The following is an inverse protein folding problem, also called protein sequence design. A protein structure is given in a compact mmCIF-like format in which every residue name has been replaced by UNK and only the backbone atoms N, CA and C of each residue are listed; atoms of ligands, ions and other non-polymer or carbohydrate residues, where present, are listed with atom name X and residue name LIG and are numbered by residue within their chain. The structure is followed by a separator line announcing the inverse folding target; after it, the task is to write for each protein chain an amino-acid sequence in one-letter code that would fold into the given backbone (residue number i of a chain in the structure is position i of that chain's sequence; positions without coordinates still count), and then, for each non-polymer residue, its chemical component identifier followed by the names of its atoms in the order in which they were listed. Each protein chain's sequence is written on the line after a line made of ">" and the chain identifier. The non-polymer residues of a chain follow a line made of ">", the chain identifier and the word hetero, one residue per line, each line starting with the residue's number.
data_IF_453805606685
#
_entry.id   IF_453805606685
#
_cell.length_a   1.000
_cell.length_b   1.000
_cell.length_c   1.000
_cell.angle_alpha   90.00
_cell.angle_beta   90.00
_cell.angle_gamma   90.00
#
_symmetry.space_group_name_H-M   'P 1'
#
loop_
_entity.id
_entity.type
_entity.pdbx_description
1 polymer ?
#
# COMPACT_ATOMS: atom_id res chain seq x y z
N UNK A 1 -9.07 24.88 4.82
CA UNK A 1 -8.96 24.11 3.05
C UNK A 1 -7.49 24.50 2.66
N UNK A 2 -6.99 25.36 2.77
CA UNK A 2 -5.58 25.52 1.72
C UNK A 2 -4.55 24.06 2.98
N UNK A 3 -4.23 24.28 3.76
CA UNK A 3 -4.29 23.40 4.71
C UNK A 3 -4.15 21.66 3.86
N UNK A 4 -5.32 21.30 4.19
CA UNK A 4 -5.74 20.12 3.83
C UNK A 4 -5.47 19.82 2.15
N UNK A 5 -5.63 20.93 1.42
CA UNK A 5 -4.76 20.94 -0.03
C UNK A 5 -3.76 20.51 -0.21
N UNK A 6 -2.79 21.29 0.52
CA UNK A 6 -1.55 21.32 0.88
C UNK A 6 -0.81 19.55 1.65
N UNK A 7 -1.52 19.34 1.89
CA UNK A 7 -1.88 18.04 2.38
C UNK A 7 -1.61 16.80 1.33
N UNK A 8 -3.05 17.26 0.87
CA UNK A 8 -3.31 15.54 -0.10
C UNK A 8 -2.19 15.86 -1.27
N UNK A 9 -1.57 17.36 -1.70
CA UNK A 9 -0.75 17.18 -2.51
C UNK A 9 0.43 16.39 -1.90
N UNK A 10 0.46 16.55 -1.09
CA UNK A 10 2.24 16.31 -0.38
C UNK A 10 1.77 14.61 -0.37
N UNK A 11 0.88 13.72 0.34
CA UNK A 11 0.58 12.55 -0.05
C UNK A 11 0.48 11.77 -1.28
N UNK A 12 -0.21 12.70 -2.28
CA UNK A 12 -0.17 12.68 -3.82
C UNK A 12 1.28 12.35 -4.20
N UNK A 13 1.89 13.66 -3.69
CA UNK A 13 3.88 12.80 -4.17
C UNK A 13 4.19 11.48 -3.71
N UNK A 14 3.87 11.94 -2.32
CA UNK A 14 4.31 10.54 -1.88
C UNK A 14 4.27 9.36 -2.04
N UNK A 15 2.62 8.93 -2.16
CA UNK A 15 2.33 8.15 -3.22
C UNK A 15 2.95 7.54 -4.34
N UNK A 16 2.75 8.40 -5.70
CA UNK A 16 3.37 8.65 -6.64
C UNK A 16 4.94 8.05 -6.70
N UNK A 17 5.98 8.61 -5.82
CA UNK A 17 7.66 7.90 -5.52
C UNK A 17 7.22 6.88 -5.20
N UNK A 18 6.41 6.15 -4.27
CA UNK A 18 6.20 5.17 -3.79
C UNK A 18 5.97 4.21 -5.08
N UNK A 19 5.02 4.49 -5.70
CA UNK A 19 4.68 4.00 -7.13
C UNK A 19 5.83 3.68 -8.36
N UNK A 20 6.45 4.70 -8.25
CA UNK A 20 7.83 4.65 -9.03
C UNK A 20 8.83 3.28 -8.75
N UNK A 21 8.71 3.37 -7.81
CA UNK A 21 9.83 2.08 -6.92
C UNK A 21 9.43 0.84 -7.45
N UNK A 22 7.83 0.71 -7.18
CA UNK A 22 7.02 -0.35 -6.93
C UNK A 22 6.74 -0.94 -8.44
N UNK A 23 7.32 -0.27 -10.06
CA UNK A 23 6.98 0.06 -11.04
C UNK A 23 8.28 -0.29 -11.69
N UNK A 24 9.26 -0.02 -11.31
CA UNK A 24 10.78 -0.24 -11.53
C UNK A 24 10.87 -1.94 -11.43
N UNK A 25 10.53 -2.36 -10.15
CA UNK A 25 10.49 -4.36 -9.99
C UNK A 25 9.54 -4.62 -10.85
N UNK A 26 8.09 -4.41 -10.86
CA UNK A 26 7.22 -4.42 -11.88
C UNK A 26 7.34 -4.81 -12.98
N UNK A 27 8.63 -4.10 -14.04
CA UNK A 27 8.87 -4.17 -14.91
C UNK A 27 10.12 -4.59 -15.12
N UNK A 28 10.71 -5.40 -13.51
CA UNK A 28 12.47 -5.77 -13.95
C UNK A 28 11.96 -7.22 -14.46
N UNK A 29 13.16 -7.46 -15.46
CA UNK A 29 12.83 -9.03 -16.29
C UNK A 29 13.51 -9.70 -15.20
N UNK A 30 14.12 -9.63 -13.97
CA UNK A 30 14.90 -10.16 -13.01
C UNK A 30 13.38 -10.69 -12.50
N UNK A 31 12.23 -9.85 -11.63
CA UNK A 31 11.48 -10.02 -11.13
C UNK A 31 10.67 -11.06 -11.61
N UNK A 32 10.53 -11.04 -12.97
CA UNK A 32 9.76 -12.05 -13.90
C UNK A 32 10.09 -13.53 -13.88
N UNK A 33 11.99 -13.37 -14.19
CA UNK A 33 12.50 -14.06 -14.11
C UNK A 33 12.59 -15.21 -13.03
N UNK A 34 12.50 -14.41 -12.05
CA UNK A 34 12.75 -15.15 -10.73
C UNK A 34 11.65 -16.08 -10.32
N UNK A 35 10.39 -15.40 -10.70
CA UNK A 35 9.10 -15.85 -10.37
C UNK A 35 8.97 -17.00 -11.10
N UNK A 36 8.99 -17.40 -11.89
CA UNK A 36 8.79 -18.03 -13.18
C UNK A 36 9.69 -19.01 -13.83
N UNK A 37 11.15 -18.79 -13.55
CA UNK A 37 12.12 -19.92 -13.89
C UNK A 37 12.25 -21.27 -13.23
N UNK A 38 11.29 -21.39 -11.96
CA UNK A 38 11.02 -22.62 -11.34
C UNK A 38 9.38 -22.96 -12.46
N UNK A 39 9.55 -23.89 -13.27
CA UNK A 39 8.15 -24.90 -14.24
C UNK A 39 8.01 -25.57 -12.92
N UNK A 40 6.77 -25.73 -12.53
CA UNK A 40 6.61 -27.51 -12.01
C UNK A 40 6.80 -28.34 -12.82
N UNK A 41 6.82 -30.04 -12.13
CA UNK A 41 7.01 -30.99 -12.54
C UNK A 41 8.02 -31.41 -13.72
N UNK A 42 9.34 -31.01 -13.99
CA UNK A 42 10.43 -31.32 -14.97
C UNK A 42 11.08 -30.88 -15.45
N UNK A 43 10.78 -29.31 -14.99
CA UNK A 43 11.98 -28.50 -15.65
C UNK A 43 12.86 -28.40 -15.34
N UNK A 44 13.98 -27.83 -15.84
CA UNK A 44 15.30 -27.59 -15.24
C UNK A 44 15.50 -26.13 -14.82
N UNK A 45 15.76 -25.96 -13.66
CA UNK A 45 15.90 -24.73 -13.23
C UNK A 45 16.86 -23.96 -13.98
N UNK A 46 16.15 -22.45 -14.39
CA UNK A 46 17.39 -21.64 -14.94
C UNK A 46 18.45 -21.44 -14.18
N UNK A 47 19.61 -21.96 -14.93
CA UNK A 47 20.95 -21.29 -14.37
C UNK A 47 21.42 -19.94 -13.50
N UNK A 48 20.65 -19.27 -13.97
CA UNK A 48 21.09 -18.17 -14.00
C UNK A 48 19.96 -17.42 -12.43
N UNK A 49 19.11 -18.44 -12.27
CA UNK A 49 18.60 -17.64 -10.80
C UNK A 49 18.53 -17.42 -9.80
N UNK A 50 19.63 -18.32 -9.43
CA UNK A 50 20.81 -17.37 -7.90
C UNK A 50 20.99 -15.73 -8.55
N UNK A 51 21.16 -15.56 -9.65
CA UNK A 51 21.47 -13.95 -10.07
C UNK A 51 20.43 -13.41 -10.47
N UNK A 52 19.65 -13.95 -10.70
CA UNK A 52 17.84 -12.70 -10.21
C UNK A 52 17.83 -12.57 -9.01
N UNK A 53 17.59 -13.76 -8.21
CA UNK A 53 17.51 -13.42 -6.60
C UNK A 53 18.35 -12.54 -5.96
N UNK A 54 19.85 -12.90 -6.19
CA UNK A 54 20.89 -11.82 -5.77
C UNK A 54 20.68 -10.12 -6.52
N UNK A 55 19.84 -10.21 -7.73
CA UNK A 55 19.88 -8.69 -7.95
C UNK A 55 19.29 -8.02 -7.12
N UNK A 56 17.84 -8.80 -7.17
CA UNK A 56 16.96 -8.38 -6.01
C UNK A 56 17.01 -8.20 -4.73
N UNK A 57 17.44 -8.78 -4.35
CA UNK A 57 17.76 -8.87 -2.95
C UNK A 57 18.26 -7.62 -2.95
N UNK A 58 19.74 -7.51 -3.58
CA UNK A 58 20.52 -6.63 -3.43
C UNK A 58 19.90 -4.75 -3.53
N UNK A 59 19.03 -4.75 -4.70
CA UNK A 59 17.83 -3.67 -4.94
C UNK A 59 16.96 -3.41 -3.61
N UNK A 60 16.21 -4.43 -3.03
CA UNK A 60 15.68 -4.45 -1.77
C UNK A 60 16.12 -4.11 -0.96
N UNK A 61 17.24 -4.80 -0.82
CA UNK A 61 17.93 -3.76 0.75
C UNK A 61 18.51 -2.44 0.10
N UNK A 62 18.89 -2.09 -0.78
CA UNK A 62 19.17 -0.66 -1.27
C UNK A 62 18.23 0.41 -0.95
N UNK A 63 16.49 -0.05 -1.55
CA UNK A 63 15.09 0.54 -0.84
C UNK A 63 15.12 0.62 0.32
N UNK A 64 15.37 -0.47 0.78
CA UNK A 64 14.69 0.06 2.47
C UNK A 64 16.01 0.20 3.23
N UNK A 65 17.10 0.86 2.88
CA UNK A 65 18.51 1.17 3.67
C UNK A 65 18.22 2.55 3.74
N UNK A 66 17.55 2.95 2.10
CA UNK A 66 17.25 4.72 2.14
C UNK A 66 16.09 4.91 2.64
N UNK A 67 14.93 4.33 2.71
CA UNK A 67 13.69 4.21 3.00
C UNK A 67 12.87 3.75 4.42
N UNK A 68 13.35 4.08 5.73
CA UNK A 68 12.43 3.96 6.89
C UNK A 68 11.37 3.58 6.79
N UNK A 69 10.56 4.11 5.84
CA UNK A 69 9.13 4.49 6.12
C UNK A 69 8.06 3.43 4.92
N UNK A 70 9.09 2.54 4.44
CA UNK A 70 9.04 1.47 3.89
C UNK A 70 9.30 0.27 4.91
N UNK A 71 8.44 -0.63 5.10
CA UNK A 71 8.41 -1.55 6.37
C UNK A 71 8.44 -2.94 5.90
N UNK A 72 8.11 -3.15 4.45
CA UNK A 72 8.57 -4.61 3.85
C UNK A 72 8.20 -4.50 2.54
N UNK A 73 9.24 -4.98 1.45
CA UNK A 73 8.89 -5.01 0.11
C UNK A 73 9.11 -6.53 0.13
N UNK A 74 8.04 -6.92 -1.14
CA UNK A 74 8.20 -8.50 -1.39
C UNK A 74 7.61 -8.08 -3.22
N UNK A 75 7.76 -9.66 -3.73
CA UNK A 75 7.64 -10.23 -4.66
C UNK A 75 7.02 -12.02 -4.71
N UNK A 76 5.73 -11.58 -5.09
CA UNK A 76 4.71 -12.80 -4.80
C UNK A 76 3.96 -13.22 -5.54
N UNK A 77 3.69 -14.59 -6.13
CA UNK A 77 2.38 -15.50 -6.70
C UNK A 77 1.43 -16.05 -5.98
N UNK A 78 0.15 -16.43 -5.88
CA UNK A 78 -0.88 -17.00 -5.59
C UNK A 78 -0.01 -18.92 -5.86
N UNK A 79 0.73 -19.22 -6.56
CA UNK A 79 1.55 -20.35 -6.32
C UNK A 79 2.19 -20.67 -5.49
N UNK A 80 1.45 -21.40 -4.87
CA UNK A 80 3.00 -21.78 -3.22
C UNK A 80 4.14 -22.65 -3.69
N UNK A 81 4.52 -23.31 -4.56
CA UNK A 81 5.65 -23.72 -5.23
C UNK A 81 6.58 -22.86 -5.69
N UNK A 82 5.88 -21.36 -5.69
CA UNK A 82 6.86 -20.15 -6.45
C UNK A 82 7.63 -19.49 -5.54
N UNK A 83 8.57 -19.67 -5.71
CA UNK A 83 9.38 -18.61 -4.75
C UNK A 83 9.11 -17.28 -4.76
N UNK A 84 8.39 -16.50 -3.37
CA UNK A 84 8.66 -15.19 -3.05
C UNK A 84 9.62 -14.64 -2.54
N UNK A 85 10.25 -13.25 -2.71
CA UNK A 85 10.92 -12.85 -2.28
C UNK A 85 10.47 -11.53 -1.52
N UNK A 86 11.20 -11.67 -0.26
CA UNK A 86 11.02 -10.35 0.75
C UNK A 86 12.25 -9.87 1.60
N UNK A 87 12.57 -8.25 1.10
CA UNK A 87 13.03 -7.62 2.49
C UNK A 87 14.60 -8.08 1.77
N UNK A 88 15.45 -8.65 2.54
CA UNK A 88 16.79 -9.05 2.73
C UNK A 88 17.26 -10.54 2.18
N UNK A 89 15.76 -10.96 1.84
CA UNK A 89 15.67 -12.45 1.22
C UNK A 89 15.60 -13.69 2.17
N UNK A 90 15.81 -13.23 3.75
CA UNK A 90 15.65 -14.21 4.24
C UNK A 90 14.49 -14.39 5.09
N UNK A 91 13.69 -13.85 5.01
CA UNK A 91 12.10 -13.56 5.53
C UNK A 91 11.70 -14.68 4.43
N UNK A 92 10.51 -15.38 5.34
CA UNK A 92 9.62 -16.83 4.62
C UNK A 92 7.77 -16.44 3.96
N UNK A 93 7.56 -16.36 3.32
CA UNK A 93 6.23 -16.80 2.94
C UNK A 93 5.41 -17.37 4.15
N UNK A 94 4.39 -16.70 4.49
CA UNK A 94 3.21 -17.48 5.19
C UNK A 94 2.53 -18.39 4.55
N UNK A 95 2.58 -19.37 4.03
CA UNK A 95 1.59 -20.42 3.28
C UNK A 95 0.03 -20.69 3.57
N UNK A 96 0.13 -20.10 5.01
CA UNK A 96 -1.29 -20.34 5.25
C UNK A 96 -2.17 -19.27 4.43
N UNK A 97 -1.53 -18.54 4.09
CA UNK A 97 -2.65 -16.76 3.56
C UNK A 97 -2.43 -17.11 2.11
N UNK A 98 -4.15 -17.53 1.83
CA UNK A 98 -4.74 -17.37 0.83
C UNK A 98 -4.17 -15.77 -0.26
N UNK A 99 -3.34 -15.73 -0.82
CA UNK A 99 -3.12 -14.48 -1.74
C UNK A 99 -4.27 -13.80 -2.12
N UNK A 100 -5.49 -14.67 -2.53
CA UNK A 100 -6.67 -14.41 -3.50
C UNK A 100 -7.74 -13.82 -3.19
N UNK A 101 -7.57 -14.06 -1.33
CA UNK A 101 -8.69 -12.97 -0.42
C UNK A 101 -7.88 -11.73 0.44
N UNK A 102 -6.75 -11.54 -0.05
CA UNK A 102 -5.65 -10.21 0.42
C UNK A 102 -6.26 -9.38 -0.60
N UNK A 103 -7.03 -7.70 -0.32
CA UNK A 103 -6.85 -7.00 -1.36
C UNK A 103 -5.69 -6.21 -1.78
N UNK A 104 -5.06 -6.36 -0.98
CA UNK A 104 -3.55 -5.96 -2.34
C UNK A 104 -2.97 -7.14 -2.71
N UNK A 105 -3.46 -8.14 -2.83
CA UNK A 105 -2.82 -8.59 -4.00
C UNK A 105 -4.32 -9.25 -5.21
N UNK A 106 -5.48 -9.27 -4.68
CA UNK A 106 -6.20 -9.50 -5.57
C UNK A 106 -6.63 -8.75 -6.46
N UNK A 107 -6.82 -6.99 -6.31
CA UNK A 107 -7.20 -6.18 -6.57
C UNK A 107 -5.75 -6.11 -7.54
N UNK A 108 -4.30 -6.31 -7.65
CA UNK A 108 -3.05 -5.70 -8.15
C UNK A 108 -2.91 -6.91 -9.20
N UNK A 109 -3.24 -8.14 -9.29
CA UNK A 109 -3.07 -9.33 -10.13
C UNK A 109 -3.38 -8.98 -11.32
N UNK A 110 -2.35 -9.55 -12.53
CA UNK A 110 -3.22 -8.71 -13.93
C UNK A 110 -3.15 -7.52 -14.09
N UNK A 111 -2.89 -6.66 -13.56
CA UNK A 111 -2.77 -5.38 -13.74
C UNK A 111 -1.38 -4.38 -13.60
N UNK A 112 -0.47 -4.45 -14.50
CA UNK A 112 0.97 -3.93 -14.63
C UNK A 112 0.91 -2.61 -14.87
N UNK A 113 -0.17 -1.68 -15.48
CA UNK A 113 -0.02 -0.67 -15.93
C UNK A 113 -0.52 0.40 -14.85
N UNK A 114 -1.00 -0.14 -14.02
CA UNK A 114 -1.34 0.69 -12.28
C UNK A 114 -0.97 -0.02 -10.83
N UNK A 115 -1.10 0.86 -10.29
CA UNK A 115 -1.16 0.68 -8.72
C UNK A 115 -2.29 0.12 -7.80
N UNK A 116 -2.76 -0.64 -7.08
CA UNK A 116 -3.48 -0.47 -5.98
C UNK A 116 -2.93 0.05 -4.90
N UNK A 117 -3.83 0.59 -3.88
CA UNK A 117 -3.79 1.27 -2.28
C UNK A 117 -4.60 0.47 -1.52
N UNK A 118 -4.27 -0.23 -0.63
CA UNK A 118 -5.00 -1.02 -0.04
C UNK A 118 -4.73 -0.03 1.54
N UNK A 119 -6.32 -0.03 2.08
CA UNK A 119 -6.05 1.01 3.47
C UNK A 119 -5.09 0.39 4.53
N UNK A 120 -5.10 0.97 5.95
CA UNK A 120 -4.74 0.06 7.01
C UNK A 120 -5.15 -0.96 6.87
N UNK A 121 -3.72 -2.35 7.07
CA UNK A 121 -4.62 -3.17 7.44
C UNK A 121 -3.15 -3.95 8.43
N UNK A 122 -3.74 -5.72 8.61
CA UNK A 122 -2.55 -6.44 9.28
C UNK A 122 -1.58 -6.71 8.08
N UNK A 123 -0.51 -6.73 7.79
CA UNK A 123 -0.06 -7.55 6.96
C UNK A 123 0.42 -9.15 7.49
N UNK A 124 -0.07 -10.33 6.78
CA UNK A 124 0.41 -11.22 6.91
C UNK A 124 1.12 -12.19 6.62
N UNK A 125 1.30 -11.56 5.20
CA UNK A 125 2.07 -12.96 4.26
C UNK A 125 3.38 -13.36 4.55
N UNK A 126 4.39 -12.69 5.50
CA UNK A 126 5.30 -12.76 5.92
C UNK A 126 5.29 -13.52 7.45
N UNK A 127 6.05 -14.68 7.31
CA UNK A 127 5.74 -15.83 8.27
C UNK A 127 6.23 -15.47 9.76
N UNK A 128 5.58 -15.00 10.69
CA UNK A 128 5.64 -14.44 12.10
C UNK A 128 6.03 -12.88 12.15
N UNK A 129 5.82 -12.22 11.20
CA UNK A 129 4.98 -10.81 10.64
C UNK A 129 3.92 -10.45 11.16
N UNK A 130 3.25 -9.11 11.77
CA UNK A 130 1.75 -9.43 11.91
C UNK A 130 1.73 -7.11 11.68
N UNK A 131 2.58 -6.51 11.12
CA UNK A 131 2.78 -5.35 10.93
C UNK A 131 1.71 -4.95 10.52
N UNK A 132 0.96 -3.12 11.38
CA UNK A 132 0.03 -2.81 10.54
C UNK A 132 0.61 -1.64 9.76
N UNK A 133 0.30 -1.51 8.34
CA UNK A 133 0.56 -1.08 7.28
C UNK A 133 -0.50 -0.36 6.23
N UNK A 134 0.06 0.27 5.28
CA UNK A 134 -0.58 0.90 4.03
C UNK A 134 -0.07 -0.11 2.94
N UNK A 135 -0.55 -0.73 2.26
CA UNK A 135 -0.21 -1.68 1.03
C UNK A 135 -0.04 -0.47 -0.27
N UNK A 136 1.26 -0.79 -1.21
CA UNK A 136 0.77 -0.18 -2.26
C UNK A 136 1.62 -1.57 -3.18
N UNK A 137 0.80 -1.92 -4.48
CA UNK A 137 0.86 -2.89 -5.12
C UNK A 137 0.61 -2.86 -6.14
N UNK A 138 1.71 -3.44 -7.22
CA UNK A 138 1.53 -4.12 -8.80
C UNK A 138 1.34 -5.14 -9.36
N UNK A 139 0.68 -5.39 -10.46
CA UNK A 139 0.80 -6.84 -11.13
C UNK A 139 2.09 -6.40 -11.85
N UNK A 140 3.02 -7.64 -11.84
CA UNK A 140 4.23 -7.82 -12.80
C UNK A 140 3.71 -8.16 -13.98
N UNK A 141 4.88 -7.82 -15.19
CA UNK A 141 4.56 -7.84 -16.31
C UNK A 141 5.73 -8.65 -16.66
N UNK A 142 4.86 -9.77 -17.78
CA UNK A 142 6.11 -10.70 -18.43
C UNK A 142 7.54 -9.77 -19.25
N UNK A 143 8.45 -10.51 -19.17
CA UNK A 143 9.91 -10.11 -19.77
C UNK A 143 10.06 -9.00 -20.90
N UNK A 144 8.99 -9.12 -21.74
CA UNK A 144 8.35 -8.40 -22.83
C UNK A 144 7.94 -7.22 -22.37
N UNK A 145 7.27 -7.08 -21.06
CA UNK A 145 6.29 -5.23 -20.77
C UNK A 145 4.96 -5.42 -21.35
N UNK A 146 4.47 -6.26 -22.12
CA UNK A 146 3.55 -6.55 -23.01
C UNK A 146 2.28 -6.99 -22.12
N UNK A 147 2.39 -7.96 -21.54
CA UNK A 147 1.43 -8.55 -20.66
C UNK A 147 1.88 -8.97 -19.24
N UNK A 148 0.41 -8.92 -18.68
CA UNK A 148 0.00 -9.05 -17.06
C UNK A 148 0.24 -10.53 -16.82
N UNK A 149 0.51 -10.79 -15.64
CA UNK A 149 1.18 -12.10 -15.20
C UNK A 149 0.43 -11.97 -13.80
N UNK A 150 0.30 -13.70 -13.18
CA UNK A 150 -0.02 -13.49 -11.70
C UNK A 150 0.94 -12.84 -10.55
N UNK A 151 2.15 -12.36 -10.94
CA UNK A 151 2.86 -12.02 -9.78
C UNK A 151 2.80 -10.93 -9.75
N UNK A 152 2.58 -10.37 -8.13
CA UNK A 152 2.01 -8.91 -7.68
C UNK A 152 3.75 -8.49 -7.30
N UNK A 153 3.75 -7.40 -7.30
CA UNK A 153 5.22 -6.70 -6.44
C UNK A 153 4.26 -5.64 -5.14
N UNK A 154 4.86 -5.41 -4.10
CA UNK A 154 4.38 -4.57 -2.87
C UNK A 154 5.49 -4.15 -2.24
N UNK A 155 4.84 -2.89 -1.79
CA UNK A 155 5.33 -2.16 -0.73
C UNK A 155 4.93 -1.67 0.62
N UNK A 156 4.78 -2.11 1.81
CA UNK A 156 4.05 -2.29 3.01
C UNK A 156 4.54 -0.52 3.77
N UNK A 157 4.07 0.35 3.65
CA UNK A 157 3.93 1.40 4.30
C UNK A 157 3.37 1.72 5.60
N UNK A 158 4.77 1.65 6.51
CA UNK A 158 4.90 2.40 8.05
C UNK A 158 4.01 3.34 8.13
N UNK A 159 2.57 3.06 9.01
CA UNK A 159 1.17 4.13 9.18
C UNK A 159 2.23 5.16 9.49
N UNK A 160 3.23 4.94 10.24
CA UNK A 160 3.76 5.95 11.26
C UNK A 160 4.20 7.50 10.32
N UNK A 161 4.59 6.67 8.46
CA UNK A 161 4.58 7.95 7.59
C UNK A 161 3.67 8.32 6.92
N UNK A 162 2.85 8.22 7.35
CA UNK A 162 1.43 9.05 6.76
C UNK A 162 0.59 9.50 8.30
N UNK A 163 0.96 9.30 8.98
CA UNK A 163 0.80 10.01 10.99
C UNK A 163 2.10 10.88 10.51
N UNK A 164 2.78 10.32 10.39
CA UNK A 164 3.75 12.24 10.17
C UNK A 164 3.68 13.31 9.70
N UNK A 165 2.91 12.78 7.99
CA UNK A 165 2.51 13.83 7.10
C UNK A 165 1.45 14.80 7.90
N UNK A 166 0.15 14.09 8.16
CA UNK A 166 -0.87 14.27 8.93
C UNK A 166 -0.78 15.20 10.00
N UNK A 167 0.09 15.16 10.78
CA UNK A 167 0.62 15.58 12.11
C UNK A 167 2.08 17.04 11.85
N UNK A 168 2.20 17.35 10.91
CA UNK A 168 2.37 18.39 10.21
C UNK A 168 1.64 19.40 9.54
N UNK A 169 0.52 18.93 9.67
CA UNK A 169 -0.64 19.85 9.31
C UNK A 169 -1.67 20.45 10.77
N UNK A 170 -1.13 21.41 11.21
CA UNK A 170 -1.68 22.58 11.86
C UNK A 170 -3.28 22.24 11.66
N UNK A 171 -4.12 22.04 12.48
CA UNK A 171 -5.36 22.40 12.55
C UNK A 171 -6.32 23.38 13.40
N UNK A 172 -4.74 23.90 14.03
CA UNK A 172 -5.88 24.63 15.69
C UNK A 172 -5.47 23.36 16.64
N UNK A 173 -6.25 24.70 17.83
CA UNK A 173 -5.55 23.78 19.04
C UNK A 173 -7.05 22.41 19.37
N UNK A 174 -7.51 22.04 18.37
CA UNK A 174 -8.61 21.06 18.57
C UNK A 174 -9.08 20.43 17.18
N UNK A 175 -8.27 21.11 16.54
CA UNK A 175 -8.79 20.21 14.83
C UNK A 175 -7.78 18.78 15.50
N UNK A 176 -7.80 18.25 14.15
CA UNK A 176 -7.20 16.90 13.63
C UNK A 176 -7.38 16.57 12.02
N UNK A 177 -6.70 15.56 11.50
CA UNK A 177 -6.23 15.30 9.89
C UNK A 177 -6.84 13.31 10.54
N UNK A 178 -7.73 13.52 9.72
CA UNK A 178 -7.82 11.92 9.01
C UNK A 178 -8.23 11.60 7.84
N UNK A 179 -8.39 10.15 6.97
CA UNK A 179 -8.25 10.12 5.70
C UNK A 179 -9.23 8.98 5.68
N UNK A 180 -10.18 8.53 4.48
CA UNK A 180 -10.93 8.06 4.16
C UNK A 180 -9.98 7.62 2.85
N UNK A 181 -10.63 6.34 2.37
CA UNK A 181 -10.50 5.70 1.13
C UNK A 181 -11.32 5.55 0.55
N UNK A 182 -11.73 5.31 -1.06
CA UNK A 182 -13.08 5.39 -1.87
C UNK A 182 -14.23 5.02 -1.59
N UNK A 183 -14.01 3.81 0.00
CA UNK A 183 -15.37 3.57 0.07
C UNK A 183 -15.53 3.71 1.48
N UNK A 184 -15.05 4.19 1.70
CA UNK A 184 -14.98 5.46 3.72
C UNK A 184 -14.88 4.61 4.52
N UNK A 185 -13.37 3.82 3.91
CA UNK A 185 -12.69 2.91 5.31
C UNK A 185 -11.64 4.32 5.49
N UNK A 186 -11.14 3.74 6.81
CA UNK A 186 -10.26 4.68 7.53
C UNK A 186 -8.87 4.47 7.07
N UNK A 187 -8.09 4.96 6.62
CA UNK A 187 -6.39 4.99 6.15
C UNK A 187 -5.95 5.45 7.54
N UNK A 188 -6.14 6.47 7.64
CA UNK A 188 -5.29 7.15 9.21
C UNK A 188 -6.21 7.92 9.96
N UNK A 189 -6.08 7.81 11.00
CA UNK A 189 -6.86 8.99 12.09
C UNK A 189 -5.92 8.54 12.95
N UNK A 190 -6.33 9.93 14.00
CA UNK A 190 -4.91 10.39 15.14
C UNK A 190 -5.44 9.12 16.17
N UNK A 191 -6.48 9.47 16.86
CA UNK A 191 -6.84 7.62 17.49
C UNK A 191 -6.98 6.59 16.80
N UNK A 192 -5.59 5.84 16.94
CA UNK A 192 -5.75 4.22 16.41
C UNK A 192 -6.79 3.36 16.50
N UNK A 193 -7.09 3.61 18.03
CA UNK A 193 -7.74 3.01 18.83
C UNK A 193 -9.35 3.04 18.16
N UNK A 194 -9.90 3.44 17.49
CA UNK A 194 -11.21 3.55 16.20
C UNK A 194 -10.76 2.68 15.06
N UNK A 195 -9.55 2.53 14.53
CA UNK A 195 -9.32 1.47 13.75
C UNK A 195 -9.54 0.21 13.53
N UNK A 196 -8.82 -0.31 15.12
CA UNK A 196 -9.15 -1.51 15.76
C UNK A 196 -10.55 -1.83 16.63
N UNK A 197 -11.65 -0.76 16.76
CA UNK A 197 -12.73 -0.96 17.58
C UNK A 197 -13.43 -0.74 16.89
N UNK A 198 -13.17 -0.60 15.62
CA UNK A 198 -14.73 0.09 14.93
C UNK A 198 -15.62 0.97 15.15
N UNK A 199 -15.19 2.12 16.37
CA UNK A 199 -16.00 2.98 16.93
C UNK A 199 -15.84 4.18 15.96
N UNK A 200 -17.09 4.14 15.07
CA UNK A 200 -17.21 5.59 14.36
C UNK A 200 -17.68 6.80 15.05
N UNK A 201 -16.30 7.52 15.59
CA UNK A 201 -16.60 8.88 16.08
C UNK A 201 -16.84 9.88 15.01
N UNK A 202 -16.82 9.71 13.35
CA UNK A 202 -16.69 10.54 12.76
C UNK A 202 -18.37 10.25 12.05
N UNK A 203 -18.67 11.33 11.10
CA UNK A 203 -19.81 10.98 10.77
C UNK A 203 -19.68 11.13 8.97
N UNK A 204 -18.88 9.65 8.70
CA UNK A 204 -18.63 9.06 7.34
C UNK A 204 -19.59 9.34 6.60
N UNK A 205 -20.73 9.04 6.19
CA UNK A 205 -21.71 8.86 5.58
C UNK A 205 -21.41 10.40 4.53
N UNK A 206 -21.70 11.36 5.47
CA UNK A 206 -21.73 12.77 5.92
C UNK A 206 -20.44 12.84 4.83
N UNK A 207 -19.30 12.94 4.57
CA UNK A 207 -18.08 12.66 4.32
C UNK A 207 -18.25 12.57 2.83
N UNK A 208 -18.37 11.43 3.03
CA UNK A 208 -18.01 10.77 1.50
C UNK A 208 -19.72 11.37 0.80
N UNK A 209 -20.66 11.63 1.19
CA UNK A 209 -21.80 11.91 0.09
C UNK A 209 -21.53 13.62 -0.20
N UNK A 210 -20.61 14.15 0.76
CA UNK A 210 -21.01 15.57 0.26
C UNK A 210 -20.24 16.48 -0.98
N UNK A 211 -21.07 17.09 -1.79
CA UNK A 211 -20.71 17.83 -3.16
C UNK A 211 -20.00 18.83 -2.73
N UNK A 212 -19.52 19.57 -1.36
CA UNK A 212 -18.92 20.56 -0.88
C UNK A 212 -17.41 20.02 -0.64
N UNK A 213 -16.53 21.09 -0.60
CA UNK A 213 -15.15 20.72 0.64
C UNK A 213 -15.11 21.05 1.94
N UNK A 214 -16.47 22.19 2.22
CA UNK A 214 -16.60 22.05 3.69
C UNK A 214 -18.10 21.82 3.78
N UNK A 215 -18.09 20.73 4.82
CA UNK A 215 -19.49 20.66 5.39
C UNK A 215 -19.57 20.51 7.21
N UNK A 216 -20.91 20.90 7.64
CA UNK A 216 -20.72 20.85 9.01
C UNK A 216 -22.26 19.83 9.21
N UNK A 217 -21.66 19.36 10.54
CA UNK A 217 -22.37 18.10 10.95
C UNK A 217 -22.41 18.51 12.91
N UNK A 218 -23.86 18.31 13.39
CA UNK A 218 -24.43 18.04 14.12
C UNK A 218 -23.89 16.99 15.29
N UNK A 219 -23.12 17.18 16.20
CA UNK A 219 -22.77 16.44 17.32
C UNK A 219 -23.10 16.70 18.84
N UNK A 220 -24.05 15.82 18.93
CA UNK A 220 -25.04 16.68 20.68
C UNK A 220 -25.13 18.21 20.30
N UNK A 221 -24.68 19.20 21.41
CA UNK A 221 -24.39 20.26 21.48
C UNK A 221 -23.52 21.19 20.45
N UNK A 222 -22.62 20.32 20.03
CA UNK A 222 -21.40 20.51 19.56
C UNK A 222 -21.36 20.85 17.92
N UNK A 223 -21.00 21.52 17.15
CA UNK A 223 -20.94 21.64 15.97
C UNK A 223 -19.42 20.96 15.34
N UNK A 224 -19.53 20.28 14.42
CA UNK A 224 -18.36 19.98 13.74
C UNK A 224 -18.04 20.16 12.11
N UNK A 225 -16.71 21.06 11.76
CA UNK A 225 -16.88 21.72 10.72
C UNK A 225 -15.64 20.62 10.20
N UNK A 226 -16.15 19.46 8.66
CA UNK A 226 -15.28 18.76 8.20
C UNK A 226 -14.59 19.93 6.66
N UNK A 227 -13.20 20.04 6.39
CA UNK A 227 -12.33 20.48 5.20
C UNK A 227 -12.22 19.68 4.48
N UNK A 228 -12.22 18.99 3.37
CA UNK A 228 -12.35 17.96 2.79
C UNK A 228 -11.47 18.60 1.14
N UNK A 229 -10.63 17.33 0.97
CA UNK A 229 -9.91 17.40 -0.55
C UNK A 229 -9.56 16.30 -0.68
N UNK A 230 -10.25 16.02 -1.80
CA UNK A 230 -10.32 14.71 -2.36
C UNK A 230 -9.28 14.41 -3.59
N UNK A 231 -8.03 12.96 -3.42
CA UNK A 231 -7.49 12.85 -4.33
C UNK A 231 -7.79 12.15 -5.28
N UNK A 232 -7.34 12.78 -6.55
CA UNK A 232 -7.65 12.37 -7.92
C UNK A 232 -6.58 10.75 -8.28
N UNK A 233 -5.26 11.22 -7.71
CA UNK A 233 -4.29 10.16 -7.32
C UNK A 233 -4.65 9.26 -6.44
N UNK A 234 -4.59 9.20 -5.66
CA UNK A 234 -4.86 7.83 -4.93
C UNK A 234 -6.65 7.31 -4.21
N UNK A 235 -7.67 8.33 -4.70
CA UNK A 235 -8.81 8.30 -4.47
C UNK A 235 -9.09 8.16 -2.89
N UNK A 236 -8.16 9.02 -2.19
CA UNK A 236 -8.49 9.16 -0.60
C UNK A 236 -9.18 10.57 -0.64
N UNK A 237 -10.23 10.39 0.07
CA UNK A 237 -10.15 11.67 0.88
C UNK A 237 -9.57 11.95 1.89
N UNK A 238 -8.95 13.26 2.09
CA UNK A 238 -8.33 13.86 3.17
C UNK A 238 -9.12 15.02 3.94
N UNK A 239 -9.90 14.89 5.32
CA UNK A 239 -10.47 15.49 6.12
C UNK A 239 -9.72 15.99 7.21
N UNK A 240 -10.07 17.11 7.48
CA UNK A 240 -9.21 17.91 8.79
C UNK A 240 -10.60 19.09 9.49
#
# INVERSE_FOLDING_TARGET
>A
QTIIKQLNQNIDSYISYMDNIASVIAQSGDAYKYLYSEKGYGATKDENYSEYRQRLVEQFKTILKGRADIRNIGIVREDKNTPSLFDNGLSVRNTYVDLNTQPWYADAVGKYDRYNLTSSHVQNVIKGERPWVITLSRGICNYTGTEAEDGVVFLDLNYSAISELCAQSSMGDKGYVFILDQNGNIVYHPQQQQLYNELQTENISLVMNAESDIVTAESGDDEKIYALSRSKTTGWTIVG
#
